data_IF_483003234757
#
_entry.id   IF_483003234757
#
_cell.length_a   1.000
_cell.length_b   1.000
_cell.length_c   1.000
_cell.angle_alpha   90.00
_cell.angle_beta   90.00
_cell.angle_gamma   90.00
#
_symmetry.space_group_name_H-M   'P 1'
#
loop_
_entity.id
_entity.type
_entity.pdbx_description
1 polymer ?
#
# COMPACT_ATOMS: atom_id res chain seq x y z
N UNK A 1 -25.29 0.69 -3.03
CA UNK A 1 -24.52 1.95 -2.91
C UNK A 1 -23.45 1.29 -2.16
N UNK A 2 -22.42 0.55 -2.60
CA UNK A 2 -21.41 0.07 -2.10
C UNK A 2 -19.75 0.30 -2.43
N UNK A 3 -19.35 0.70 -3.99
CA UNK A 3 -18.87 1.25 -4.74
C UNK A 3 -17.50 2.19 -4.04
N UNK A 4 -18.18 3.34 -3.52
CA UNK A 4 -17.82 4.39 -2.47
C UNK A 4 -16.91 4.56 -1.08
N UNK A 5 -18.04 3.04 -0.93
CA UNK A 5 -16.77 2.33 0.77
C UNK A 5 -15.71 1.89 0.75
N UNK A 6 -15.71 1.25 -1.02
CA UNK A 6 -13.64 0.92 -1.38
C UNK A 6 -13.01 1.70 -2.10
N UNK A 7 -13.74 2.88 -2.54
CA UNK A 7 -13.24 4.02 -3.34
C UNK A 7 -11.02 4.47 -2.66
N UNK A 8 -10.50 4.08 -3.02
CA UNK A 8 -8.83 4.37 -2.79
C UNK A 8 -8.82 5.65 -2.34
N UNK A 9 -9.34 6.37 -2.91
CA UNK A 9 -9.45 8.64 -2.73
C UNK A 9 -9.78 8.64 -1.44
N UNK A 10 -10.21 7.87 -0.65
CA UNK A 10 -11.02 8.15 0.86
C UNK A 10 -10.31 8.03 1.74
N UNK A 11 -8.59 7.65 1.61
CA UNK A 11 -7.78 7.72 2.68
C UNK A 11 -7.25 8.82 3.31
N UNK A 12 -7.79 10.15 1.98
CA UNK A 12 -7.69 11.18 2.74
C UNK A 12 -8.70 11.78 4.07
N UNK A 13 -9.48 11.26 4.17
CA UNK A 13 -11.18 11.09 5.50
C UNK A 13 -10.45 10.43 6.40
N UNK A 14 -9.17 9.77 6.56
CA UNK A 14 -8.49 9.33 8.09
C UNK A 14 -7.50 10.61 8.55
N UNK A 15 -7.90 10.71 9.84
CA UNK A 15 -6.99 11.50 10.60
C UNK A 15 -5.60 10.67 11.50
N UNK A 16 -5.59 9.49 11.40
CA UNK A 16 -4.16 8.79 11.86
C UNK A 16 -4.36 7.29 10.79
N UNK A 17 -3.36 7.07 10.58
CA UNK A 17 -2.58 5.60 9.58
C UNK A 17 -3.47 4.81 9.85
N UNK A 18 -4.04 3.92 9.02
CA UNK A 18 -4.96 3.04 9.74
C UNK A 18 -3.91 1.39 9.05
N UNK A 19 -4.02 0.22 10.02
CA UNK A 19 -3.55 -0.65 10.00
C UNK A 19 -3.95 -1.44 8.66
N UNK A 20 -4.91 -1.16 8.36
CA UNK A 20 -5.97 -2.04 7.19
C UNK A 20 -6.19 -1.19 6.31
N UNK A 21 -6.49 -0.90 4.89
CA UNK A 21 -6.89 -0.37 3.80
C UNK A 21 -7.36 -1.07 2.66
N UNK A 22 -9.04 -1.00 2.34
CA UNK A 22 -9.98 -2.07 1.99
C UNK A 22 -10.20 -1.08 0.71
N UNK A 23 -10.07 -1.66 -0.98
CA UNK A 23 -10.47 -0.85 -1.94
C UNK A 23 -10.93 -2.08 -2.83
N UNK A 24 -11.11 -1.28 -4.39
CA UNK A 24 -11.22 -2.18 -5.49
C UNK A 24 -10.56 -1.34 -6.16
N UNK A 25 -10.23 -1.97 -7.07
CA UNK A 25 -9.25 -1.55 -8.87
C UNK A 25 -10.61 -1.78 -9.65
N UNK A 26 -10.92 -0.39 -10.20
CA UNK A 26 -11.66 -0.09 -11.56
C UNK A 26 -12.88 -1.13 -10.89
N UNK A 27 -13.73 -1.38 -11.72
CA UNK A 27 -15.31 -1.88 -11.69
C UNK A 27 -14.94 -3.25 -11.07
N UNK A 28 -13.38 -4.02 -10.87
CA UNK A 28 -13.77 -5.37 -10.25
C UNK A 28 -14.48 -5.41 -8.88
N UNK A 29 -15.20 -6.90 -9.01
CA UNK A 29 -15.97 -7.42 -7.68
C UNK A 29 -15.36 -7.63 -6.26
N UNK A 30 -13.94 -7.52 -6.92
CA UNK A 30 -13.07 -8.08 -5.97
C UNK A 30 -12.75 -6.90 -4.72
N UNK A 31 -12.81 -6.94 -3.93
CA UNK A 31 -12.23 -6.46 -2.77
C UNK A 31 -10.54 -6.48 -1.98
N UNK A 32 -9.61 -5.26 -2.51
CA UNK A 32 -8.18 -6.17 -2.12
C UNK A 32 -7.84 -5.57 -0.62
N UNK A 33 -7.09 -5.83 0.19
CA UNK A 33 -6.82 -5.77 1.48
C UNK A 33 -5.23 -5.06 1.77
N UNK A 34 -4.85 -3.91 1.69
CA UNK A 34 -3.96 -3.90 2.13
C UNK A 34 -3.12 -3.88 3.44
N UNK A 35 -2.39 -4.02 4.16
CA UNK A 35 -1.73 -3.97 5.38
C UNK A 35 -0.46 -2.69 5.82
N UNK A 36 -0.55 -1.97 6.33
CA UNK A 36 0.36 -1.31 6.77
C UNK A 36 1.63 -2.41 7.31
N UNK A 37 2.68 -2.20 6.56
CA UNK A 37 4.00 -3.02 6.37
C UNK A 37 5.00 -2.36 7.79
N UNK A 38 4.77 -0.85 7.24
CA UNK A 38 6.14 -0.21 7.84
C UNK A 38 5.55 1.78 7.95
N UNK A 39 5.90 2.30 8.53
CA UNK A 39 6.05 3.93 8.88
C UNK A 39 7.87 3.92 8.53
N UNK A 40 7.46 4.67 7.33
CA UNK A 40 8.98 5.19 7.28
C UNK A 40 9.37 6.72 6.95
N UNK A 41 10.61 7.22 7.23
CA UNK A 41 11.47 8.51 7.09
C UNK A 41 11.02 9.12 5.70
N UNK A 42 10.54 10.01 4.84
CA UNK A 42 10.72 10.12 3.55
C UNK A 42 12.47 9.89 3.27
N UNK A 43 13.18 10.73 3.60
CA UNK A 43 14.77 10.78 3.43
C UNK A 43 15.30 9.13 3.40
N UNK A 44 14.56 8.27 4.18
CA UNK A 44 14.93 6.26 4.14
C UNK A 44 14.62 5.53 2.87
N UNK A 45 13.23 6.28 2.05
CA UNK A 45 13.01 5.56 0.74
C UNK A 45 13.40 6.06 -0.63
N UNK A 46 13.63 5.56 -1.81
CA UNK A 46 13.88 6.03 -2.67
C UNK A 46 12.00 6.13 -3.52
N UNK A 47 12.23 7.88 -3.05
CA UNK A 47 10.73 7.90 -4.17
C UNK A 47 10.44 7.87 -5.32
N UNK A 48 11.21 7.12 -6.50
CA UNK A 48 11.02 6.75 -7.84
C UNK A 48 10.79 5.05 -7.85
N UNK A 49 11.89 4.77 -7.22
CA UNK A 49 11.87 3.05 -7.39
C UNK A 49 10.74 2.35 -5.82
N UNK A 50 10.71 3.49 -4.96
CA UNK A 50 10.20 3.09 -3.69
C UNK A 50 10.48 1.65 -2.68
N UNK A 51 12.11 1.46 -2.80
CA UNK A 51 12.51 0.46 -2.49
C UNK A 51 13.53 1.41 -1.14
N UNK A 52 13.84 0.81 -0.31
CA UNK A 52 14.75 1.09 0.73
C UNK A 52 16.26 0.88 0.40
N UNK A 53 17.55 1.40 1.06
CA UNK A 53 18.61 0.73 0.84
C UNK A 53 19.36 -0.56 0.34
N UNK A 54 18.54 -1.23 1.29
CA UNK A 54 18.19 -2.81 1.57
C UNK A 54 17.32 -3.48 0.62
N UNK A 55 16.50 -2.65 -0.33
CA UNK A 55 15.91 -3.37 -1.25
C UNK A 55 16.17 -2.48 -2.86
N UNK A 56 17.06 -2.34 -2.89
CA UNK A 56 17.59 -1.67 -4.36
C UNK A 56 18.13 -3.35 -5.20
N UNK A 57 17.16 -2.96 -6.53
CA UNK A 57 17.37 -3.88 -7.39
C UNK A 57 16.00 -5.13 -7.01
N UNK A 58 15.47 -5.05 -6.15
CA UNK A 58 14.31 -5.88 -5.76
C UNK A 58 13.03 -5.33 -6.90
N UNK A 59 12.46 -6.43 -7.37
CA UNK A 59 10.76 -6.07 -7.69
C UNK A 59 9.87 -5.80 -6.56
N UNK A 60 9.13 -4.94 -6.72
CA UNK A 60 7.76 -4.47 -5.51
C UNK A 60 7.00 -5.98 -4.90
N UNK A 61 7.76 -7.12 -6.13
CA UNK A 61 6.47 -8.89 -5.81
C UNK A 61 7.68 -9.16 -5.16
N UNK A 62 9.11 -9.33 -5.36
CA UNK A 62 10.15 -10.23 -4.66
C UNK A 62 10.35 -9.53 -3.27
N UNK A 63 10.12 -8.14 -2.77
CA UNK A 63 10.20 -7.01 -1.49
C UNK A 63 8.91 -8.07 -0.65
N UNK A 64 7.90 -8.06 -1.49
CA UNK A 64 6.78 -8.44 -0.88
C UNK A 64 6.94 -10.11 -0.67
N UNK A 65 7.40 -11.11 -1.23
CA UNK A 65 7.81 -12.45 -1.05
C UNK A 65 8.74 -12.30 0.38
N UNK A 66 9.77 -11.73 -0.20
CA UNK A 66 11.33 -12.07 0.60
C UNK A 66 10.67 -11.58 2.50
N UNK A 67 9.60 -10.39 2.49
CA UNK A 67 9.19 -9.88 3.88
C UNK A 67 8.25 -10.15 4.65
N UNK A 68 7.04 -10.77 3.62
CA UNK A 68 5.72 -10.63 4.31
C UNK A 68 4.74 -11.87 3.41
N UNK A 69 5.59 -12.58 2.40
CA UNK A 69 5.05 -13.88 2.18
C UNK A 69 5.26 -14.80 3.08
#
# INVERSE_FOLDING_TARGET
MTLAAFDPRNITQYKEPRFLIHFQWTKSEKVYRYALVEIINQGAIDHKTKQKEDEKGLSQKEIWKNKYA
#
